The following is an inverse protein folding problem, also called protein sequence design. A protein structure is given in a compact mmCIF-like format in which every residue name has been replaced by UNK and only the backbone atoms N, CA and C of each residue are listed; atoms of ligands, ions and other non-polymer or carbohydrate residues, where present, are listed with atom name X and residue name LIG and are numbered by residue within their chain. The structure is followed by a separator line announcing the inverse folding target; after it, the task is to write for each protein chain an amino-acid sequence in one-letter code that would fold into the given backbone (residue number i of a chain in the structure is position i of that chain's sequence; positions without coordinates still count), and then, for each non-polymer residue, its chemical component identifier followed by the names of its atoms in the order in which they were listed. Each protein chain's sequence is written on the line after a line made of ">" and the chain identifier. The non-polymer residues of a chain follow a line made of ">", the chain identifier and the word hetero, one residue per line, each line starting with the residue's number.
data_IF_381890403449
#
_entry.id   IF_381890403449
#
_cell.length_a   1.000
_cell.length_b   1.000
_cell.length_c   1.000
_cell.angle_alpha   90.00
_cell.angle_beta   90.00
_cell.angle_gamma   90.00
#
_symmetry.space_group_name_H-M   'P 1'
#
loop_
_entity.id
_entity.type
_entity.pdbx_description
1 polymer ?
#
# COMPACT_ATOMS: atom_id res chain seq x y z
N UNK A 1 16.08 68.41 -32.22
CA UNK A 1 14.61 68.27 -32.99
C UNK A 1 14.92 67.27 -33.59
N UNK A 2 14.01 65.96 -33.44
CA UNK A 2 14.33 64.92 -34.45
C UNK A 2 14.78 63.61 -34.14
N UNK A 3 14.70 62.57 -33.66
CA UNK A 3 14.03 61.26 -33.92
C UNK A 3 15.40 60.39 -34.34
N UNK A 4 14.91 59.28 -33.44
CA UNK A 4 16.09 57.26 -33.75
C UNK A 4 15.43 56.93 -32.97
N UNK A 5 15.38 55.79 -32.25
CA UNK A 5 14.86 54.36 -33.07
C UNK A 5 14.18 53.51 -32.17
N UNK A 6 13.81 52.78 -32.54
CA UNK A 6 13.30 50.85 -31.91
C UNK A 6 12.10 50.66 -31.29
N UNK A 7 11.20 49.71 -32.46
CA UNK A 7 10.26 49.62 -32.50
C UNK A 7 10.60 47.96 -31.17
N UNK A 8 10.32 47.17 -30.67
CA UNK A 8 10.02 45.94 -30.11
C UNK A 8 8.19 45.76 -29.86
N UNK A 9 8.29 45.18 -31.30
CA UNK A 9 7.58 43.65 -31.39
C UNK A 9 6.96 42.75 -30.38
N UNK A 10 5.70 42.12 -30.67
CA UNK A 10 4.76 41.49 -29.78
C UNK A 10 5.44 40.32 -29.44
N UNK A 11 5.21 39.89 -27.86
CA UNK A 11 5.10 38.40 -27.38
C UNK A 11 4.00 38.44 -26.81
N UNK A 12 2.68 38.06 -26.80
CA UNK A 12 1.82 37.57 -25.82
C UNK A 12 2.31 35.46 -25.96
N UNK A 13 2.97 35.19 -25.28
CA UNK A 13 2.96 33.84 -25.50
C UNK A 13 2.08 33.38 -23.92
N UNK A 14 1.37 32.24 -24.90
CA UNK A 14 0.07 31.80 -23.59
C UNK A 14 0.38 30.79 -22.44
N UNK A 15 -0.02 31.38 -21.02
CA UNK A 15 0.23 30.33 -20.07
C UNK A 15 -1.09 29.38 -20.62
N UNK A 16 -0.15 28.51 -21.08
CA UNK A 16 -1.16 27.17 -21.26
C UNK A 16 0.52 25.60 -20.65
N UNK A 17 0.86 25.38 -20.08
CA UNK A 17 0.96 23.97 -19.98
C UNK A 17 1.13 23.43 -18.45
N UNK A 18 0.66 23.62 -17.34
CA UNK A 18 0.98 23.14 -15.82
C UNK A 18 -0.69 22.46 -15.42
N UNK A 19 -1.15 21.44 -16.10
CA UNK A 19 -2.05 20.49 -15.68
C UNK A 19 -2.93 19.78 -17.04
N UNK A 20 -2.81 20.00 -17.91
CA UNK A 20 -3.34 19.40 -19.38
C UNK A 20 -3.18 18.42 -19.58
N UNK A 21 -3.13 16.96 -18.66
CA UNK A 21 -2.70 15.92 -19.09
C UNK A 21 -3.99 14.82 -18.86
N UNK A 22 -4.48 13.92 -19.89
CA UNK A 22 -5.37 12.75 -19.82
C UNK A 22 -5.42 12.52 -18.63
N UNK A 23 -7.10 12.74 -18.28
CA UNK A 23 -7.61 12.01 -16.72
C UNK A 23 -7.07 9.92 -16.85
N UNK A 24 -6.07 10.40 -16.05
CA UNK A 24 -5.42 9.03 -15.27
C UNK A 24 -6.60 7.38 -15.16
N UNK A 25 -8.19 7.43 -15.05
CA UNK A 25 -8.64 6.83 -15.12
C UNK A 25 -9.74 6.41 -16.20
N UNK A 26 -8.90 7.67 -17.48
CA UNK A 26 -9.68 7.76 -19.10
C UNK A 26 -10.03 6.29 -19.08
N UNK A 27 -9.24 5.18 -19.16
CA UNK A 27 -9.13 3.74 -19.99
C UNK A 27 -9.26 3.13 -19.18
N UNK A 28 -9.39 3.32 -17.77
CA UNK A 28 -10.08 2.00 -16.37
C UNK A 28 -11.18 1.69 -16.89
N UNK A 29 -11.45 0.39 -17.05
CA UNK A 29 -12.23 -0.81 -17.68
C UNK A 29 -13.52 -0.75 -16.13
N UNK A 30 -14.42 -0.71 -16.22
CA UNK A 30 -15.45 -0.33 -15.43
C UNK A 30 -16.30 -1.53 -15.10
N UNK A 31 -16.36 -2.28 -13.67
CA UNK A 31 -16.65 -3.31 -13.57
C UNK A 31 -16.79 -3.94 -12.28
N UNK A 32 -17.83 -4.98 -11.43
CA UNK A 32 -17.56 -5.68 -10.59
C UNK A 32 -16.47 -7.25 -11.33
N UNK A 33 -15.43 -7.46 -10.42
CA UNK A 33 -15.09 -8.79 -10.76
C UNK A 33 -14.72 -9.30 -9.15
N UNK A 34 -15.23 -10.64 -9.53
CA UNK A 34 -15.21 -11.44 -8.31
C UNK A 34 -13.90 -12.00 -7.85
N UNK A 35 -13.39 -11.85 -6.60
CA UNK A 35 -12.29 -12.61 -6.42
C UNK A 35 -12.47 -13.37 -5.25
N UNK A 36 -11.63 -14.18 -5.07
CA UNK A 36 -11.54 -14.94 -3.08
C UNK A 36 -9.93 -14.62 -2.63
N UNK A 37 -10.14 -14.24 -1.48
CA UNK A 37 -9.24 -14.20 -0.67
C UNK A 37 -8.50 -15.21 -0.24
N UNK A 38 -7.41 -16.16 -0.84
CA UNK A 38 -7.06 -17.30 -0.87
C UNK A 38 -5.88 -17.48 0.49
N UNK A 39 -5.81 -16.29 0.93
CA UNK A 39 -5.08 -15.85 2.14
C UNK A 39 -5.10 -14.55 2.67
N UNK A 40 -5.09 -14.03 4.15
CA UNK A 40 -4.80 -12.84 4.63
C UNK A 40 -3.83 -13.35 5.80
N UNK A 41 -2.91 -12.71 6.05
CA UNK A 41 -2.34 -13.61 7.54
C UNK A 41 -1.27 -12.20 7.77
N UNK A 42 -1.25 -11.81 8.91
CA UNK A 42 -0.22 -11.15 9.79
C UNK A 42 -0.22 -11.78 10.87
N UNK A 43 0.67 -11.62 11.94
CA UNK A 43 1.29 -12.29 13.12
C UNK A 43 0.39 -11.26 13.86
N UNK A 44 -0.60 -11.81 15.04
CA UNK A 44 -1.63 -10.75 15.66
C UNK A 44 -0.50 -10.41 16.92
N UNK A 45 0.55 -11.08 17.21
CA UNK A 45 1.22 -10.83 18.65
C UNK A 45 2.84 -10.97 17.74
N UNK A 46 3.54 -9.81 18.03
CA UNK A 46 5.36 -8.99 17.70
C UNK A 46 5.57 -8.81 18.79
N UNK A 47 7.19 -8.39 18.75
CA UNK A 47 7.97 -8.09 19.14
C UNK A 47 8.86 -6.40 18.56
N UNK A 48 8.99 -5.61 19.80
CA UNK A 48 9.93 -4.57 18.82
C UNK A 48 10.95 -4.78 17.82
N UNK A 49 11.20 -4.59 16.73
CA UNK A 49 12.06 -4.65 16.21
C UNK A 49 12.08 -5.85 15.66
N UNK A 50 10.96 -6.79 15.55
CA UNK A 50 10.57 -7.98 14.67
C UNK A 50 10.33 -7.60 13.51
N UNK A 51 10.93 -8.65 12.53
CA UNK A 51 10.87 -8.72 11.20
C UNK A 51 9.69 -9.56 11.40
N UNK A 52 8.26 -9.16 10.29
CA UNK A 52 7.51 -10.12 9.69
C UNK A 52 7.14 -9.87 8.55
N UNK A 53 5.83 -10.43 7.52
CA UNK A 53 5.39 -10.83 6.92
C UNK A 53 3.86 -10.81 6.69
N UNK A 54 3.43 -9.69 6.09
CA UNK A 54 1.48 -9.29 5.87
C UNK A 54 1.33 -9.81 4.49
N UNK A 55 0.89 -10.99 4.46
CA UNK A 55 0.70 -12.03 2.85
C UNK A 55 -0.65 -11.98 2.78
N UNK A 56 -1.68 -11.03 1.91
CA UNK A 56 -2.70 -11.23 0.92
C UNK A 56 -2.38 -11.89 -0.36
N UNK A 57 -2.92 -12.82 -0.79
CA UNK A 57 -3.27 -13.80 -1.84
C UNK A 57 -4.51 -13.66 -2.39
N UNK A 58 -4.87 -12.76 -3.78
CA UNK A 58 -5.73 -12.50 -4.14
C UNK A 58 -6.28 -13.45 -5.23
N UNK A 59 -7.15 -14.40 -5.75
CA UNK A 59 -7.49 -15.36 -6.68
C UNK A 59 -8.36 -14.55 -7.38
N UNK A 60 -8.33 -14.79 -8.86
CA UNK A 60 -9.39 -14.06 -9.52
C UNK A 60 -10.55 -15.48 -9.95
N UNK A 61 -11.56 -15.45 -9.17
CA UNK A 61 -12.57 -16.08 -9.44
C UNK A 61 -13.51 -15.67 -10.50
N UNK A 62 -13.77 -14.33 -11.26
CA UNK A 62 -14.46 -14.13 -12.44
C UNK A 62 -13.59 -14.57 -14.05
N UNK A 63 -14.52 -14.86 -14.61
CA UNK A 63 -14.34 -15.77 -15.58
C UNK A 63 -13.79 -14.69 -17.26
N UNK A 64 -13.26 -13.04 -16.14
CA UNK A 64 -12.74 -12.35 -16.88
C UNK A 64 -10.90 -12.35 -16.23
N UNK A 65 -10.47 -11.68 -17.08
CA UNK A 65 -8.64 -10.95 -16.33
C UNK A 65 -9.24 -9.45 -15.69
N UNK A 66 -8.77 -9.62 -14.53
CA UNK A 66 -9.29 -8.44 -13.51
C UNK A 66 -7.90 -7.51 -14.33
N UNK A 67 -8.19 -6.14 -14.79
CA UNK A 67 -7.34 -5.16 -15.17
C UNK A 67 -6.56 -4.62 -14.33
N UNK A 68 -6.53 -4.66 -13.35
CA UNK A 68 -4.60 -4.48 -12.59
C UNK A 68 -5.22 -4.61 -11.11
N UNK A 69 -4.85 -5.59 -10.34
CA UNK A 69 -5.27 -6.08 -9.32
C UNK A 69 -4.22 -5.08 -8.00
N UNK A 70 -5.20 -4.58 -7.05
CA UNK A 70 -3.97 -4.01 -6.48
C UNK A 70 -4.39 -4.08 -4.76
N UNK A 71 -3.83 -3.68 -3.61
CA UNK A 71 -3.77 -3.80 -2.69
C UNK A 71 -3.61 -2.30 -1.95
N UNK A 72 -4.57 -1.93 -1.15
CA UNK A 72 -4.42 -0.46 -0.32
C UNK A 72 -3.99 -1.00 0.88
N UNK A 73 -3.43 -0.40 1.42
CA UNK A 73 -3.09 -0.71 3.44
C UNK A 73 -3.48 0.48 3.87
N UNK A 74 -4.06 0.26 5.41
CA UNK A 74 -5.01 1.59 5.64
C UNK A 74 -4.54 1.16 7.09
N UNK A 75 -5.24 2.71 7.89
CA UNK A 75 -5.51 2.23 9.54
C UNK A 75 -6.82 2.59 9.65
N UNK A 76 -7.16 1.41 10.45
CA UNK A 76 -8.34 0.89 10.96
C UNK A 76 -9.52 0.42 10.07
N UNK A 77 -9.50 1.26 8.98
CA UNK A 77 -10.45 0.69 8.01
C UNK A 77 -9.60 1.42 6.57
N UNK A 78 -10.03 1.02 5.60
CA UNK A 78 -9.91 1.17 4.12
C UNK A 78 -10.92 2.64 3.01
N UNK A 79 -12.39 2.30 4.49
CA UNK A 79 -13.48 2.89 4.21
C UNK A 79 -13.63 4.83 3.59
N UNK A 80 -14.00 4.59 2.92
CA UNK A 80 -14.28 6.40 2.68
C UNK A 80 -16.00 7.06 2.43
N UNK A 81 -15.89 7.97 3.43
CA UNK A 81 -15.33 9.16 4.23
C UNK A 81 -14.68 7.89 5.71
N UNK A 82 -13.73 7.66 6.02
CA UNK A 82 -12.80 7.93 7.59
C UNK A 82 -13.03 8.30 8.31
N UNK A 83 -13.18 7.97 9.45
CA UNK A 83 -13.41 8.69 10.85
C UNK A 83 -11.82 9.63 10.59
N UNK A 84 -12.01 10.61 11.35
CA UNK A 84 -10.49 11.20 11.77
C UNK A 84 -9.48 10.62 12.50
N UNK A 85 -8.58 11.02 11.88
CA UNK A 85 -7.34 9.51 12.20
C UNK A 85 -7.28 8.88 11.77
N UNK A 86 -8.17 8.45 11.10
CA UNK A 86 -7.98 6.43 10.51
C UNK A 86 -8.38 6.32 9.03
N UNK A 87 -8.12 5.17 8.52
CA UNK A 87 -8.62 5.74 7.19
C UNK A 87 -7.42 5.35 6.02
N UNK A 88 -7.28 6.18 5.18
CA UNK A 88 -6.24 6.50 4.25
C UNK A 88 -5.42 8.06 4.37
N UNK A 89 -5.76 8.40 5.70
CA UNK A 89 -5.51 9.87 6.50
C UNK A 89 -3.69 9.26 6.65
N UNK A 90 -3.25 7.84 7.20
CA UNK A 90 -2.04 7.91 7.61
C UNK A 90 -1.73 6.84 5.92
N UNK A 91 -0.42 7.21 5.88
CA UNK A 91 0.79 6.35 5.23
C UNK A 91 0.52 4.88 5.82
N UNK A 92 1.00 3.87 4.35
CA UNK A 92 1.11 2.78 5.19
C UNK A 92 1.86 2.19 6.36
N UNK A 93 1.10 1.33 6.94
CA UNK A 93 1.94 0.78 7.95
C UNK A 93 2.05 1.74 9.19
N UNK A 94 1.30 2.69 9.14
CA UNK A 94 1.34 3.80 10.20
C UNK A 94 0.28 4.32 10.90
N UNK A 95 0.03 5.11 11.67
CA UNK A 95 -1.00 5.53 12.75
C UNK A 95 -1.22 7.26 12.14
N UNK A 96 -2.18 7.62 12.63
CA UNK A 96 -2.58 9.10 12.34
C UNK A 96 -1.93 9.85 13.91
N UNK A 97 -1.41 10.48 14.02
CA UNK A 97 -1.18 11.07 15.27
C UNK A 97 -2.37 12.73 15.22
N UNK A 98 -2.94 12.68 16.17
CA UNK A 98 -3.80 13.41 16.51
C UNK A 98 -3.05 15.36 17.40
N UNK A 99 -2.21 15.45 16.46
CA UNK A 99 -1.57 16.72 17.06
C UNK A 99 -1.26 17.98 16.29
N UNK A 100 -2.25 18.72 16.61
CA UNK A 100 -2.02 20.77 16.29
C UNK A 100 -0.74 20.94 15.64
N UNK A 101 -0.03 20.84 14.85
CA UNK A 101 1.04 21.58 14.48
C UNK A 101 2.23 20.94 13.72
N UNK A 102 1.64 19.25 13.50
CA UNK A 102 2.68 18.89 12.68
C UNK A 102 2.38 19.11 11.04
N UNK A 103 3.97 18.98 10.08
CA UNK A 103 4.19 18.99 9.24
C UNK A 103 2.61 17.81 8.31
N UNK A 104 3.46 16.61 8.73
CA UNK A 104 2.48 15.48 8.38
C UNK A 104 2.34 14.57 9.66
N UNK A 105 1.06 14.07 9.68
CA UNK A 105 0.30 13.49 10.88
C UNK A 105 0.73 11.89 10.95
N UNK A 106 0.98 11.40 10.00
CA UNK A 106 1.46 9.88 9.36
C UNK A 106 2.64 9.46 10.77
N UNK A 107 2.80 8.28 11.64
CA UNK A 107 3.80 7.96 12.59
C UNK A 107 3.79 6.48 12.37
N UNK A 108 5.18 6.15 11.63
CA UNK A 108 5.31 4.41 11.49
C UNK A 108 5.18 3.59 12.69
N UNK A 109 4.12 2.98 12.44
CA UNK A 109 4.22 1.80 13.56
C UNK A 109 4.92 0.22 13.24
N UNK A 110 4.87 -0.03 11.95
CA UNK A 110 5.83 -0.81 11.87
C UNK A 110 6.41 0.11 9.90
N UNK A 111 8.06 -0.13 10.00
CA UNK A 111 9.02 0.02 8.55
C UNK A 111 8.49 -0.82 7.63
N UNK A 112 8.32 -0.55 6.09
CA UNK A 112 8.48 -0.95 5.42
C UNK A 112 10.14 -1.34 4.81
N UNK A 113 10.10 -2.92 4.85
CA UNK A 113 11.39 -3.08 4.23
C UNK A 113 11.43 -3.62 3.34
N UNK A 114 10.31 -4.54 2.88
CA UNK A 114 10.02 -5.01 1.12
C UNK A 114 8.58 -4.73 0.80
N UNK A 115 8.61 -4.15 0.13
CA UNK A 115 7.48 -3.96 -0.57
C UNK A 115 7.01 -4.98 -1.67
N UNK A 116 5.75 -5.95 -1.82
CA UNK A 116 5.43 -6.78 -3.01
C UNK A 116 6.62 -7.13 -4.05
N UNK A 117 6.49 -7.42 -4.37
CA UNK A 117 7.32 -7.56 -5.68
C UNK A 117 6.13 -7.67 -6.97
N UNK A 118 6.40 -7.09 -8.18
CA UNK A 118 5.40 -6.48 -9.05
C UNK A 118 4.95 -7.81 -10.23
N UNK A 119 5.73 -9.35 -9.92
CA UNK A 119 5.98 -10.69 -10.87
C UNK A 119 4.82 -11.29 -10.47
N UNK A 120 3.58 -10.20 -10.98
CA UNK A 120 2.40 -11.47 -11.42
C UNK A 120 2.29 -11.59 -13.11
N UNK A 121 3.31 -12.57 -13.72
CA UNK A 121 2.96 -12.98 -14.90
C UNK A 121 3.03 -12.23 -16.18
N UNK A 122 4.29 -10.92 -15.84
CA UNK A 122 4.61 -10.70 -17.40
C UNK A 122 5.69 -9.88 -17.05
N UNK A 123 6.83 -9.93 -17.47
CA UNK A 123 8.00 -10.12 -17.54
C UNK A 123 8.88 -8.76 -16.22
N UNK A 124 9.68 -9.05 -15.79
CA UNK A 124 11.14 -8.57 -15.49
C UNK A 124 11.29 -7.38 -14.52
N UNK A 125 11.68 -7.88 -13.50
CA UNK A 125 11.63 -6.39 -12.49
C UNK A 125 12.34 -5.32 -12.92
N UNK A 126 11.77 -4.04 -12.09
CA UNK A 126 12.75 -3.20 -11.55
C UNK A 126 12.03 -3.11 -10.04
N UNK A 127 13.41 -2.58 -9.36
CA UNK A 127 13.27 -2.35 -7.47
C UNK A 127 11.89 -1.56 -7.86
N UNK A 128 10.61 -1.94 -7.40
CA UNK A 128 9.80 -0.73 -7.22
C UNK A 128 8.55 -1.31 -8.34
N UNK A 129 8.42 -2.87 -8.65
CA UNK A 129 7.81 -2.78 -9.58
C UNK A 129 5.99 -2.70 -9.20
N UNK A 130 5.67 -2.97 -8.18
CA UNK A 130 4.20 -2.41 -7.41
C UNK A 130 3.59 -1.32 -7.14
N UNK A 131 4.77 -0.64 -6.98
CA UNK A 131 4.57 1.35 -6.98
C UNK A 131 3.42 1.54 -7.96
N UNK A 132 2.86 2.67 -6.72
CA UNK A 132 1.73 3.14 -7.11
C UNK A 132 2.18 4.60 -7.09
N UNK A 133 1.03 5.62 -7.46
CA UNK A 133 1.26 7.13 -6.90
C UNK A 133 0.83 7.15 -5.55
N UNK A 134 0.29 6.04 -5.09
CA UNK A 134 -0.24 6.23 -3.77
C UNK A 134 0.57 5.50 -2.20
N UNK A 135 1.23 6.65 -1.70
CA UNK A 135 1.74 6.00 -0.41
C UNK A 135 1.43 4.54 0.11
N UNK A 136 0.11 4.56 -0.42
CA UNK A 136 -0.09 3.23 0.35
C UNK A 136 -0.64 2.03 -0.11
N UNK A 137 -0.81 1.91 -1.45
CA UNK A 137 -1.62 1.12 -2.55
C UNK A 137 -0.38 0.40 -3.74
N UNK A 138 -0.49 -1.12 -3.34
CA UNK A 138 0.54 -1.58 -4.39
C UNK A 138 -0.31 -2.43 -5.90
N UNK A 139 0.10 -2.14 -6.53
CA UNK A 139 -0.34 -2.84 -8.08
C UNK A 139 0.42 -4.26 -8.73
N UNK A 140 0.13 -5.04 -8.85
CA UNK A 140 0.70 -6.23 -9.40
C UNK A 140 0.28 -6.01 -11.20
N UNK A 141 -0.53 -5.33 -11.62
CA UNK A 141 -1.20 -5.07 -12.96
C UNK A 141 -2.68 -6.04 -13.56
N UNK A 142 -2.29 -6.78 -14.48
CA UNK A 142 -3.43 -7.28 -15.00
C UNK A 142 -3.28 -8.81 -14.10
N UNK A 143 -4.25 -9.50 -13.27
CA UNK A 143 -4.54 -10.64 -13.29
C UNK A 143 -5.49 -11.72 -14.06
N UNK A 144 -5.07 -12.74 -14.57
CA UNK A 144 -5.97 -13.77 -15.37
C UNK A 144 -6.90 -14.39 -15.04
N UNK A 145 -7.95 -14.59 -15.59
CA UNK A 145 -9.33 -15.74 -14.60
C UNK A 145 -8.46 -16.88 -14.29
N UNK A 146 -8.96 -17.50 -13.32
CA UNK A 146 -8.12 -18.37 -12.24
C UNK A 146 -6.96 -18.76 -12.31
N UNK A 147 -6.14 -17.15 -11.80
CA UNK A 147 -4.77 -17.06 -11.57
C UNK A 147 -5.01 -16.20 -9.99
N UNK A 148 -3.75 -16.28 -9.33
CA UNK A 148 -3.57 -15.76 -8.16
C UNK A 148 -2.77 -14.84 -8.01
N UNK A 149 -2.35 -13.39 -7.41
CA UNK A 149 -1.48 -12.59 -7.16
C UNK A 149 -1.37 -12.72 -5.80
N UNK A 150 -0.26 -12.59 -5.35
CA UNK A 150 0.60 -12.93 -4.12
C UNK A 150 0.75 -11.33 -3.56
N UNK A 151 0.47 -10.86 -2.58
CA UNK A 151 0.99 -9.83 -2.33
C UNK A 151 1.78 -9.78 -0.95
N UNK A 152 3.22 -9.54 -1.02
CA UNK A 152 4.01 -10.23 0.42
C UNK A 152 4.78 -9.20 1.30
N UNK A 153 4.83 -8.44 2.09
CA UNK A 153 5.15 -7.06 2.47
C UNK A 153 6.15 -7.27 3.82
N UNK A 154 6.94 -7.25 3.52
CA UNK A 154 8.30 -7.65 4.48
C UNK A 154 8.61 -6.48 5.41
N UNK A 155 8.05 -6.54 6.99
CA UNK A 155 7.99 -5.07 7.61
C UNK A 155 8.33 -5.44 8.89
N UNK A 156 8.91 -4.49 9.62
CA UNK A 156 9.70 -4.29 10.97
C UNK A 156 9.19 -2.88 11.97
N UNK A 157 8.42 -4.25 13.12
CA UNK A 157 7.81 -3.40 13.92
C UNK A 157 8.35 -2.47 14.63
N UNK A 158 7.81 -0.92 14.81
CA UNK A 158 8.78 -0.09 15.45
C UNK A 158 7.95 0.78 16.69
N UNK A 159 6.44 0.35 16.84
CA UNK A 159 5.72 1.12 17.63
C UNK A 159 5.29 -0.27 18.91
N UNK A 160 5.59 -0.39 19.86
CA UNK A 160 5.07 -0.87 20.70
C UNK A 160 3.24 -0.64 20.85
N UNK A 161 2.40 -1.44 21.77
CA UNK A 161 0.80 -1.22 21.66
C UNK A 161 0.08 -1.97 20.89
N UNK A 162 -1.33 -1.73 20.85
CA UNK A 162 -1.97 -2.45 20.27
C UNK A 162 -2.35 -1.74 18.88
N UNK A 163 -2.64 -2.41 17.75
CA UNK A 163 -2.69 -1.52 16.33
C UNK A 163 -3.54 -2.18 15.51
N UNK A 164 -4.20 -1.72 14.77
CA UNK A 164 -4.93 -2.25 13.60
C UNK A 164 -4.26 -2.02 12.40
N UNK A 165 -3.79 -3.20 11.27
CA UNK A 165 -3.89 -2.65 9.94
C UNK A 165 -5.24 -3.04 9.16
N UNK A 166 -5.77 -2.04 8.62
CA UNK A 166 -6.88 -2.34 7.40
C UNK A 166 -6.04 -2.58 6.14
N UNK A 167 -6.89 -3.47 5.21
CA UNK A 167 -6.38 -3.67 4.03
C UNK A 167 -7.69 -3.75 2.94
N UNK A 168 -7.67 -3.07 1.67
CA UNK A 168 -8.38 -3.73 0.78
C UNK A 168 -8.19 -4.00 -0.73
N UNK A 169 -8.66 -5.08 -1.47
CA UNK A 169 -8.13 -5.43 -2.99
C UNK A 169 -9.13 -4.55 -3.64
N UNK A 170 -8.72 -3.98 -4.64
CA UNK A 170 -9.27 -3.19 -5.80
C UNK A 170 -9.20 -4.00 -7.18
N UNK A 171 -9.65 -4.04 -8.45
CA UNK A 171 -9.23 -4.48 -9.43
C UNK A 171 -9.39 -3.31 -10.28
N UNK A 172 -8.93 -2.47 -9.96
CA UNK A 172 -8.30 -0.73 -10.72
C UNK A 172 -7.52 0.31 -9.76
N UNK A 173 -6.95 0.75 -10.06
CA UNK A 173 -6.49 2.28 -9.04
C UNK A 173 -7.23 3.59 -9.14
N UNK A 174 -8.21 3.63 -9.95
CA UNK A 174 -9.02 4.75 -9.48
C UNK A 174 -10.74 4.74 -9.47
N UNK A 175 -11.19 3.21 -8.99
CA UNK A 175 -11.78 2.65 -8.79
C UNK A 175 -13.41 2.71 -9.58
N UNK A 176 -13.29 2.19 -10.73
CA UNK A 176 -13.86 2.20 -12.03
C UNK A 176 -13.82 0.63 -11.78
N UNK A 177 -12.94 -0.33 -11.71
CA UNK A 177 -13.10 -1.62 -11.03
C UNK A 177 -12.82 -2.25 -10.17
N UNK A 178 -14.03 -2.99 -9.40
CA UNK A 178 -14.02 -3.15 -8.17
C UNK A 178 -13.80 -4.85 -8.00
N UNK A 179 -13.12 -4.92 -6.94
CA UNK A 179 -12.75 -6.44 -6.72
C UNK A 179 -13.71 -6.73 -5.73
N UNK A 180 -14.87 -7.95 -5.90
CA UNK A 180 -15.91 -8.01 -5.16
C UNK A 180 -15.71 -9.74 -4.44
N UNK A 181 -16.22 -9.95 -3.18
CA UNK A 181 -16.11 -11.04 -2.48
C UNK A 181 -17.61 -12.17 -3.58
N UNK A 182 -17.68 -13.06 -3.33
CA UNK A 182 -18.20 -13.94 -4.08
C UNK A 182 -20.31 -13.84 -3.25
N UNK A 183 -20.39 -12.88 -2.56
CA UNK A 183 -21.38 -12.65 -1.58
C UNK A 183 -21.25 -10.79 -1.71
N UNK A 184 -20.90 -10.37 -3.29
CA UNK A 184 -20.94 -9.38 -3.67
C UNK A 184 -20.40 -8.20 -2.24
N UNK A 185 -19.61 -7.92 -1.58
CA UNK A 185 -18.90 -7.41 -0.39
C UNK A 185 -18.13 -7.03 -1.07
N UNK A 186 -16.91 -5.96 -0.97
CA UNK A 186 -16.17 -5.64 -1.51
C UNK A 186 -14.67 -6.29 -0.51
N UNK A 187 -13.91 -6.53 -1.13
CA UNK A 187 -12.54 -7.81 -0.68
C UNK A 187 -12.47 -7.22 0.18
N UNK A 188 -12.16 -6.59 1.48
CA UNK A 188 -11.18 -6.48 2.72
C UNK A 188 -11.35 -6.71 3.93
N UNK A 189 -10.35 -6.23 4.98
CA UNK A 189 -10.49 -6.79 5.90
C UNK A 189 -9.36 -5.94 7.05
N UNK A 190 -9.17 -6.97 7.82
CA UNK A 190 -8.18 -6.01 9.17
C UNK A 190 -7.57 -7.19 9.99
N UNK A 191 -6.29 -6.89 10.43
CA UNK A 191 -5.75 -7.32 11.81
C UNK A 191 -5.61 -6.71 12.60
N UNK A 192 -5.91 -7.02 14.13
CA UNK A 192 -5.32 -6.74 14.97
C UNK A 192 -4.04 -7.22 15.49
N UNK A 193 -3.15 -6.72 16.30
CA UNK A 193 -1.75 -6.88 16.22
C UNK A 193 -1.26 -6.06 17.23
N UNK A 194 -0.72 -6.72 18.24
CA UNK A 194 0.09 -6.40 19.47
C UNK A 194 1.61 -6.81 19.44
N UNK A 195 2.03 -5.51 19.35
CA UNK A 195 3.36 -5.02 19.50
C UNK A 195 4.22 -5.20 20.94
N UNK A 196 4.65 -6.17 21.65
CA UNK A 196 5.20 -5.75 23.09
C UNK A 196 6.23 -5.45 22.38
N UNK A 197 6.67 -4.39 23.77
CA UNK A 197 7.76 -3.22 24.41
C UNK A 197 9.42 -4.31 24.43
N UNK A 198 9.25 -5.61 25.16
CA UNK A 198 10.57 -6.43 24.93
C UNK A 198 11.23 -6.01 23.34
N UNK A 199 12.59 -5.72 23.04
CA UNK A 199 12.75 -6.63 21.64
C UNK A 199 12.92 -8.11 21.43
N UNK A 200 12.83 -8.14 20.23
CA UNK A 200 13.47 -9.44 20.19
C UNK A 200 14.91 -9.71 20.58
N UNK A 201 15.04 -10.78 21.11
CA UNK A 201 16.46 -10.78 21.59
C UNK A 201 17.52 -11.49 20.69
N UNK A 202 18.31 -10.60 20.28
CA UNK A 202 19.40 -10.87 18.99
C UNK A 202 20.37 -10.55 19.71
N UNK A 203 21.44 -11.58 19.04
CA UNK A 203 23.01 -11.13 19.47
C UNK A 203 23.86 -11.63 18.40
N UNK A 204 25.05 -11.21 17.97
CA UNK A 204 25.44 -11.93 17.19
C UNK A 204 26.57 -13.17 17.39
N UNK A 205 26.88 -14.24 16.82
CA UNK A 205 27.61 -15.29 17.65
C UNK A 205 28.68 -14.71 16.95
N UNK A 206 29.71 -16.01 17.58
CA UNK A 206 31.31 -15.87 17.26
C UNK A 206 31.39 -15.99 15.84
N UNK A 207 30.55 -16.18 15.02
CA UNK A 207 30.71 -16.63 13.53
C UNK A 207 30.18 -15.66 12.59
N UNK A 208 30.02 -13.98 13.65
CA UNK A 208 29.20 -12.80 13.03
C UNK A 208 28.14 -13.18 12.23
N UNK A 209 26.95 -14.13 12.58
CA UNK A 209 25.90 -14.55 12.41
C UNK A 209 24.95 -13.69 13.24
N UNK A 210 23.66 -13.21 12.57
CA UNK A 210 22.42 -12.61 14.27
C UNK A 210 21.61 -13.80 14.09
N UNK A 211 21.53 -13.98 15.84
CA UNK A 211 20.69 -15.28 16.30
C UNK A 211 19.81 -14.47 16.95
N UNK A 212 18.65 -14.74 16.57
CA UNK A 212 17.40 -14.55 17.25
C UNK A 212 16.90 -15.64 18.06
N UNK A 213 16.79 -15.46 19.61
CA UNK A 213 16.35 -15.89 20.50
C UNK A 213 15.03 -16.12 20.80
N UNK A 214 14.03 -16.75 20.74
CA UNK A 214 12.37 -17.13 20.72
C UNK A 214 12.78 -17.81 22.06
N UNK A 215 11.97 -16.83 23.29
CA UNK A 215 11.94 -17.25 24.44
C UNK A 215 10.50 -18.42 24.47
N UNK A 216 10.67 -19.43 24.58
CA UNK A 216 9.95 -20.53 24.61
C UNK A 216 10.38 -21.27 26.15
N UNK A 217 10.16 -20.60 27.49
CA UNK A 217 10.37 -21.31 28.44
C UNK A 217 8.93 -21.24 29.50
N UNK A 218 7.90 -22.21 29.68
CA UNK A 218 6.96 -21.96 30.81
C UNK A 218 8.11 -22.25 32.18
N UNK A 219 7.97 -21.25 33.22
CA UNK A 219 7.92 -21.61 34.67
C UNK A 219 6.57 -22.13 35.22
#
# INVERSE_FOLDING_TARGET
>A
MSTRSIGLMCAALLLTACGGGRRQDAQEPSGRFTVQITTASFPAVQRLSERTHLVLAVHNLSGKTLPDVAVSVCNVTCAFPAPAGQGTSAAAFSEHLQMAGLARPSRPVWVLDNPPDGSSGSGAGSPGGAVTAYSNTWALGPLPAGRTATFDFGVTAVKPGHHVVAWEVAAGLNGKAKAVLPDGSLAHGTFAVTIHTPPARTYVNDNGQVITTSSNTPH
#
